data_IF_642404103206
#
_entry.id   IF_642404103206
#
_cell.length_a   1.000
_cell.length_b   1.000
_cell.length_c   1.000
_cell.angle_alpha   90.00
_cell.angle_beta   90.00
_cell.angle_gamma   90.00
#
_symmetry.space_group_name_H-M   'P 1'
#
loop_
_entity.id
_entity.type
_entity.pdbx_description
1 polymer ?
#
# COMPACT_ATOMS: atom_id res chain seq x y z
N UNK A 1 -12.33 15.25 9.55
CA UNK A 1 -11.73 16.23 9.55
C UNK A 1 -10.59 16.20 10.28
N UNK A 2 -9.23 16.59 9.59
CA UNK A 2 -8.12 16.01 10.05
C UNK A 2 -7.90 17.60 10.65
N UNK A 3 -7.93 18.27 11.74
CA UNK A 3 -7.64 19.63 12.49
C UNK A 3 -7.70 20.65 11.65
N UNK A 4 -8.35 21.08 11.24
CA UNK A 4 -8.80 21.95 9.78
C UNK A 4 -7.75 22.39 8.43
N UNK A 5 -7.07 21.40 8.02
CA UNK A 5 -5.97 21.25 7.34
C UNK A 5 -6.16 20.52 5.90
N UNK A 6 -7.98 20.96 5.41
CA UNK A 6 -8.32 20.42 4.12
C UNK A 6 -8.09 21.47 3.28
N UNK A 7 -7.67 21.17 2.20
CA UNK A 7 -7.17 21.54 0.71
C UNK A 7 -5.85 22.80 1.21
N UNK A 8 -5.20 22.54 2.13
CA UNK A 8 -3.58 22.81 2.36
C UNK A 8 -3.29 22.12 1.39
N UNK A 9 -2.75 21.14 1.00
CA UNK A 9 -2.11 19.61 0.16
C UNK A 9 -2.26 20.11 -1.22
N UNK A 10 -1.14 19.66 -1.94
CA UNK A 10 -1.37 19.49 -3.21
C UNK A 10 -1.79 18.13 -3.57
N UNK A 11 -1.38 17.41 -2.68
CA UNK A 11 -1.86 15.89 -2.76
C UNK A 11 -2.40 15.66 -1.91
N UNK A 12 -4.17 14.99 -2.67
CA UNK A 12 -5.10 14.12 -1.62
C UNK A 12 -5.17 12.76 -1.54
N UNK A 13 -5.74 12.12 -0.73
CA UNK A 13 -5.80 10.72 -0.24
C UNK A 13 -7.23 10.63 -0.41
N UNK A 14 -7.26 9.25 -0.59
CA UNK A 14 -9.02 8.72 -0.67
C UNK A 14 -8.95 7.27 -0.30
N UNK A 15 -9.72 7.02 0.33
CA UNK A 15 -9.88 5.26 1.07
C UNK A 15 -10.06 4.17 -0.04
N UNK A 16 -9.47 3.22 0.24
CA UNK A 16 -9.48 2.01 -1.34
C UNK A 16 -9.63 0.86 -0.25
N UNK A 17 -10.89 0.64 -0.38
CA UNK A 17 -11.09 -1.04 0.10
C UNK A 17 -10.84 -1.96 -0.60
N UNK A 18 -9.60 -3.09 -0.42
CA UNK A 18 -8.56 -4.21 -0.19
C UNK A 18 -9.16 -5.18 0.11
N UNK A 19 -9.20 -6.55 -0.67
CA UNK A 19 -9.16 -8.03 0.16
C UNK A 19 -7.48 -8.75 -0.93
N UNK A 20 -7.90 -9.51 0.34
CA UNK A 20 -7.05 -10.74 0.51
C UNK A 20 -7.76 -11.76 0.53
N UNK A 21 -7.43 -13.45 -0.85
CA UNK A 21 -7.61 -14.58 -0.17
C UNK A 21 -7.21 -15.68 0.45
N UNK A 22 -7.15 -16.28 0.56
CA UNK A 22 -6.70 -17.13 1.36
C UNK A 22 -7.22 -18.86 0.77
N UNK A 23 -6.68 -19.36 0.22
CA UNK A 23 -6.69 -20.81 0.07
C UNK A 23 -5.92 -21.78 0.26
N UNK A 24 -6.31 -23.28 0.30
CA UNK A 24 -5.45 -24.34 0.84
C UNK A 24 -4.36 -24.63 -0.20
N UNK A 25 -3.03 -25.04 -0.28
CA UNK A 25 -2.20 -25.37 -0.66
C UNK A 25 -2.84 -26.48 -1.87
N UNK A 26 -2.48 -26.85 -2.90
CA UNK A 26 -2.65 -27.57 -3.81
C UNK A 26 -2.02 -29.16 -3.40
N UNK A 27 -2.93 -29.99 -3.71
CA UNK A 27 -2.76 -31.73 -2.86
C UNK A 27 -1.24 -32.26 -3.63
N UNK A 28 -0.91 -32.68 -2.54
CA UNK A 28 0.54 -33.26 -3.07
C UNK A 28 1.93 -31.77 -2.78
N UNK A 29 1.81 -30.91 -2.64
CA UNK A 29 2.64 -30.01 -2.16
C UNK A 29 2.25 -29.64 -1.27
N UNK A 30 3.68 -29.16 -0.35
CA UNK A 30 3.95 -28.46 1.06
C UNK A 30 3.91 -27.17 0.55
N UNK A 31 3.21 -26.72 0.32
CA UNK A 31 3.10 -24.77 -0.29
C UNK A 31 3.93 -24.10 1.09
N UNK A 32 4.16 -24.53 2.55
CA UNK A 32 4.79 -23.98 3.21
C UNK A 32 6.34 -23.85 3.38
N UNK A 33 6.97 -25.31 2.75
CA UNK A 33 8.58 -25.68 2.24
C UNK A 33 8.71 -24.91 0.99
N UNK A 34 7.83 -25.21 0.15
CA UNK A 34 7.86 -24.89 -1.73
C UNK A 34 7.71 -23.77 -2.08
N UNK A 35 6.76 -23.09 -1.44
CA UNK A 35 5.75 -21.64 -1.53
C UNK A 35 6.70 -20.29 -1.70
N UNK A 36 7.23 -19.56 -2.59
CA UNK A 36 7.41 -18.92 -2.87
C UNK A 36 6.61 -17.17 -2.85
N UNK A 37 6.83 -15.95 -2.43
CA UNK A 37 6.09 -14.79 -3.21
C UNK A 37 6.29 -14.72 -4.75
N UNK A 38 5.60 -14.56 -5.44
CA UNK A 38 5.55 -14.37 -6.73
C UNK A 38 4.23 -13.18 -6.86
N UNK A 39 4.90 -12.31 -8.19
CA UNK A 39 3.62 -11.27 -8.56
C UNK A 39 3.74 -11.85 -9.99
N UNK A 40 2.37 -11.99 -10.72
CA UNK A 40 1.51 -12.01 -12.15
C UNK A 40 1.06 -11.28 -12.72
N UNK A 41 1.87 -10.15 -12.93
CA UNK A 41 1.53 -8.65 -13.68
C UNK A 41 0.62 -9.03 -15.17
N UNK A 42 0.87 -9.73 -15.56
CA UNK A 42 0.04 -10.46 -16.68
C UNK A 42 -1.71 -10.66 -16.23
N UNK A 43 -1.40 -11.47 -15.28
CA UNK A 43 -2.58 -12.17 -14.74
C UNK A 43 -3.31 -10.98 -13.29
N UNK A 44 -2.55 -10.00 -13.59
CA UNK A 44 -3.38 -8.93 -12.55
C UNK A 44 -3.59 -9.15 -10.66
N UNK A 45 -2.21 -10.18 -10.57
CA UNK A 45 -2.12 -10.90 -8.58
C UNK A 45 -1.00 -11.38 -8.72
N UNK A 46 -0.86 -11.27 -7.45
CA UNK A 46 0.38 -11.97 -6.18
C UNK A 46 -0.33 -12.82 -5.55
N UNK A 47 0.85 -13.95 -5.20
CA UNK A 47 0.85 -14.75 -4.09
C UNK A 47 1.54 -14.77 -3.02
N UNK A 48 1.68 -15.27 -1.78
CA UNK A 48 2.90 -15.91 -0.92
C UNK A 48 2.59 -17.07 -0.17
N UNK A 49 3.25 -17.60 0.37
CA UNK A 49 2.81 -18.58 1.35
C UNK A 49 1.99 -18.07 2.80
N UNK A 50 1.08 -18.52 3.22
CA UNK A 50 0.27 -18.46 4.30
C UNK A 50 -0.04 -19.91 5.24
N UNK A 51 0.91 -19.70 6.56
CA UNK A 51 0.67 -21.11 7.39
C UNK A 51 -0.65 -21.04 7.93
N UNK A 52 -1.01 -22.63 8.20
CA UNK A 52 -0.07 -23.53 7.74
C UNK A 52 -1.00 -23.99 6.28
N UNK A 53 0.26 -24.54 5.57
CA UNK A 53 0.28 -25.17 4.10
C UNK A 53 -0.96 -24.38 3.10
N UNK A 54 -1.69 -23.04 3.10
CA UNK A 54 -2.18 -22.09 2.35
C UNK A 54 -1.51 -21.59 1.27
N UNK A 55 -1.89 -20.66 0.68
CA UNK A 55 -1.76 -19.13 -0.14
C UNK A 55 -2.74 -18.45 -0.20
N UNK A 56 -1.67 -17.13 0.11
CA UNK A 56 -2.88 -15.72 0.08
C UNK A 56 -2.45 -15.29 -1.34
N UNK A 57 -3.36 -14.81 -1.49
CA UNK A 57 -3.46 -14.49 -3.39
C UNK A 57 -4.51 -12.95 -2.98
N UNK A 58 -3.64 -12.04 -3.80
CA UNK A 58 -3.85 -10.58 -3.94
C UNK A 58 -3.85 -9.68 -4.92
N UNK A 59 -4.36 -8.87 -5.35
CA UNK A 59 -4.77 -8.07 -6.44
C UNK A 59 -2.89 -7.29 -6.60
N UNK A 60 -2.85 -7.24 -7.90
CA UNK A 60 -1.35 -5.87 -8.22
C UNK A 60 -2.34 -4.66 -8.90
N UNK A 61 -3.32 -4.38 -8.74
CA UNK A 61 -4.67 -3.71 -9.15
C UNK A 61 -4.42 -3.60 -10.72
N UNK A 62 -4.83 -4.43 -11.65
CA UNK A 62 -4.57 -4.45 -13.00
C UNK A 62 -5.98 -3.53 -13.54
N UNK A 63 -5.31 -3.14 -14.60
CA UNK A 63 -6.08 -2.25 -15.23
C UNK A 63 -7.80 -2.20 -15.57
N UNK A 64 -7.73 -3.48 -15.62
CA UNK A 64 -9.19 -4.32 -16.22
C UNK A 64 -9.73 -4.63 -14.63
N UNK A 65 -9.52 -4.77 -13.49
CA UNK A 65 -10.25 -4.50 -12.38
C UNK A 65 -10.76 -3.37 -11.42
N UNK A 66 -11.79 -3.23 -11.24
CA UNK A 66 -12.68 -2.01 -10.59
C UNK A 66 -11.82 -1.84 -9.17
N UNK A 67 -11.50 -0.25 -8.79
CA UNK A 67 -10.82 -0.07 -7.67
C UNK A 67 -12.34 0.35 -6.81
N UNK A 68 -12.14 -0.58 -5.73
CA UNK A 68 -13.20 -0.40 -4.54
C UNK A 68 -12.80 0.95 -4.01
N UNK A 69 -12.90 2.16 -4.45
CA UNK A 69 -13.36 3.36 -3.52
C UNK A 69 -14.26 3.61 -2.64
N UNK A 70 -14.00 3.77 -1.40
CA UNK A 70 -15.45 3.97 -0.33
C UNK A 70 -15.09 5.77 0.07
N UNK A 71 -16.19 5.93 0.41
CA UNK A 71 -16.48 7.55 0.87
C UNK A 71 -15.78 7.68 2.80
N UNK A 72 -16.04 6.25 3.26
CA UNK A 72 -16.24 6.54 4.73
C UNK A 72 -15.24 5.29 4.73
N UNK A 73 -13.97 5.57 5.30
CA UNK A 73 -13.23 4.16 5.33
C UNK A 73 -13.72 3.44 6.81
N UNK A 74 -14.11 3.91 7.70
CA UNK A 74 -14.60 2.79 8.88
C UNK A 74 -16.39 2.40 8.94
N UNK A 75 -16.71 2.87 7.61
CA UNK A 75 -18.09 2.38 6.92
C UNK A 75 -17.83 1.50 6.33
N UNK A 76 -16.38 1.00 5.32
CA UNK A 76 -16.47 -0.07 4.31
C UNK A 76 -16.29 -1.42 5.20
N UNK A 77 -17.39 -2.10 4.35
CA UNK A 77 -18.21 -3.49 4.54
C UNK A 77 -16.75 -4.66 4.48
N UNK A 78 -16.75 -5.19 5.65
CA UNK A 78 -15.53 -6.08 6.08
C UNK A 78 -15.59 -7.38 5.66
N UNK A 79 -16.91 -7.80 4.80
CA UNK A 79 -17.25 -8.81 3.91
C UNK A 79 -16.65 -8.91 2.71
N UNK A 80 -16.22 -10.21 2.63
CA UNK A 80 -15.88 -10.30 1.05
C UNK A 80 -16.50 -10.77 0.01
N UNK A 81 -15.69 -10.11 -1.28
CA UNK A 81 -16.67 -10.56 -2.36
C UNK A 81 -16.64 -11.41 -3.07
N UNK A 82 -17.67 -11.76 -3.46
CA UNK A 82 -17.39 -13.55 -4.26
C UNK A 82 -16.62 -13.56 -5.64
N UNK A 83 -17.31 -12.55 -6.65
CA UNK A 83 -16.62 -11.84 -7.46
C UNK A 83 -15.53 -12.01 -7.72
N UNK A 84 -15.05 -11.04 -6.61
CA UNK A 84 -13.18 -11.13 -6.84
C UNK A 84 -12.77 -12.41 -5.86
N UNK A 85 -13.26 -12.94 -5.21
CA UNK A 85 -12.54 -14.08 -4.71
C UNK A 85 -12.35 -14.94 -5.64
N UNK A 86 -13.38 -15.23 -6.69
CA UNK A 86 -13.37 -16.28 -7.68
C UNK A 86 -12.62 -15.99 -8.84
N UNK A 87 -12.43 -14.59 -9.21
CA UNK A 87 -11.62 -13.59 -10.09
C UNK A 87 -9.99 -14.22 -9.79
N UNK A 88 -9.53 -13.42 -8.46
CA UNK A 88 -7.93 -13.95 -8.21
C UNK A 88 -7.83 -15.30 -8.12
N UNK A 89 -8.51 -16.19 -7.27
CA UNK A 89 -8.10 -17.51 -6.86
C UNK A 89 -8.22 -18.08 -8.35
N UNK A 90 -8.72 -17.90 -9.64
CA UNK A 90 -9.37 -18.68 -11.03
C UNK A 90 -7.27 -18.20 -11.31
N UNK A 91 -7.52 -16.80 -11.34
CA UNK A 91 -6.14 -16.45 -11.58
C UNK A 91 -5.19 -17.04 -11.25
N UNK A 92 -4.64 -17.07 -9.85
CA UNK A 92 -3.76 -18.20 -9.41
C UNK A 92 -4.50 -19.78 -9.65
N UNK A 93 -5.24 -20.39 -10.13
CA UNK A 93 -5.24 -21.24 -10.89
C UNK A 93 -4.69 -21.66 -12.33
N UNK A 94 -4.71 -20.80 -13.00
CA UNK A 94 -3.64 -20.53 -14.39
C UNK A 94 -2.07 -20.92 -14.18
N UNK A 95 -1.44 -20.54 -12.96
CA UNK A 95 -0.14 -20.63 -12.47
C UNK A 95 0.15 -22.02 -11.93
N UNK A 96 -1.09 -22.35 -11.21
CA UNK A 96 -0.70 -23.36 -9.97
C UNK A 96 -1.53 -24.57 -10.32
N UNK A 97 -1.04 -25.89 -10.30
CA UNK A 97 -2.12 -26.33 -11.21
C UNK A 97 -2.59 -27.15 -9.18
N UNK A 98 -4.06 -27.70 -10.14
CA UNK A 98 -4.86 -28.25 -8.74
C UNK A 98 -4.82 -27.54 -7.44
N UNK A 99 -4.80 -26.40 -7.65
CA UNK A 99 -5.25 -25.12 -7.03
C UNK A 99 -7.12 -25.80 -5.93
N UNK A 100 -7.74 -25.24 -7.41
CA UNK A 100 -9.18 -25.52 -7.50
C UNK A 100 -9.17 -24.37 -7.11
N UNK A 101 -10.82 -24.29 -7.05
CA UNK A 101 -11.64 -23.15 -6.21
C UNK A 101 -12.45 -23.46 -5.13
N UNK A 102 -12.10 -23.25 -4.01
CA UNK A 102 -12.93 -23.87 -2.47
C UNK A 102 -14.17 -23.13 -2.91
N UNK A 103 -14.92 -23.62 -2.12
CA UNK A 103 -16.68 -22.87 -1.77
C UNK A 103 -16.53 -22.29 -1.11
N UNK A 104 -15.93 -22.28 0.17
CA UNK A 104 -15.66 -21.45 1.01
C UNK A 104 -15.08 -20.18 1.01
N UNK A 105 -15.17 -19.15 1.33
CA UNK A 105 -14.02 -17.68 1.39
C UNK A 105 -13.67 -17.19 2.16
N UNK A 106 -12.08 -17.49 2.30
CA UNK A 106 -11.40 -17.52 3.58
C UNK A 106 -10.64 -16.22 3.04
N UNK A 107 -10.47 -15.05 3.70
CA UNK A 107 -9.80 -13.96 3.80
C UNK A 107 -9.33 -12.73 4.55
N UNK A 108 -9.26 -11.33 3.93
CA UNK A 108 -8.86 -10.45 4.68
C UNK A 108 -9.55 -9.46 4.13
N UNK A 109 -9.80 -8.13 4.65
CA UNK A 109 -10.56 -6.88 4.08
C UNK A 109 -10.30 -5.96 5.22
N UNK A 110 -9.57 -5.14 4.31
CA UNK A 110 -8.67 -3.22 4.70
C UNK A 110 -9.18 -2.73 4.07
N UNK A 111 -8.51 -1.68 4.10
CA UNK A 111 -8.90 -0.55 3.22
C UNK A 111 -7.24 0.68 3.92
N UNK A 112 -6.53 1.21 2.46
CA UNK A 112 -5.74 1.83 1.65
C UNK A 112 -6.09 3.47 2.09
N UNK A 113 -5.45 4.31 2.25
CA UNK A 113 -5.56 5.54 2.40
C UNK A 113 -4.60 5.82 1.34
N UNK A 114 -5.07 5.99 -0.27
CA UNK A 114 -4.08 5.71 -1.37
C UNK A 114 -4.14 7.15 -1.44
N UNK A 115 -2.80 7.92 -2.68
CA UNK A 115 -2.33 9.52 -2.55
C UNK A 115 -3.31 9.02 -4.53
N UNK A 116 -3.14 10.44 -5.28
CA UNK A 116 -3.22 10.67 -6.79
C UNK A 116 -1.91 9.72 -6.99
N UNK A 117 -0.78 9.69 -7.13
CA UNK A 117 0.30 9.06 -7.21
C UNK A 117 0.74 7.68 -6.92
N UNK A 118 0.09 7.35 -5.54
CA UNK A 118 0.28 6.30 -5.00
C UNK A 118 1.20 6.20 -4.15
N UNK A 119 2.32 7.45 -3.85
CA UNK A 119 3.66 8.09 -3.01
C UNK A 119 2.83 8.19 -1.99
N UNK A 120 3.59 8.03 -0.63
CA UNK A 120 3.41 8.43 0.64
C UNK A 120 3.39 9.65 0.93
N UNK A 121 2.79 10.41 1.61
CA UNK A 121 3.01 11.52 2.69
C UNK A 121 3.85 11.62 3.61
N UNK A 122 5.24 12.32 3.87
CA UNK A 122 5.67 12.27 5.40
C UNK A 122 6.50 13.86 5.30
N UNK A 123 5.36 14.66 5.85
CA UNK A 123 5.70 16.36 5.95
C UNK A 123 5.08 16.79 7.24
N UNK A 124 5.87 17.60 7.24
CA UNK A 124 5.19 18.87 8.47
C UNK A 124 3.73 19.14 7.38
N UNK A 125 2.71 20.09 8.25
CA UNK A 125 1.58 20.81 7.77
C UNK A 125 1.85 22.34 8.29
N UNK A 126 0.63 23.07 7.48
CA UNK A 126 0.99 24.34 7.18
C UNK A 126 0.17 24.71 9.20
N UNK A 127 -0.11 23.99 10.32
CA UNK A 127 -0.05 23.81 11.57
C UNK A 127 1.15 23.42 12.00
N UNK A 128 2.27 24.28 12.42
CA UNK A 128 3.18 24.24 13.31
C UNK A 128 3.25 23.26 14.39
N UNK A 129 3.91 22.34 14.57
CA UNK A 129 4.35 21.15 15.41
C UNK A 129 3.18 20.27 15.15
N UNK A 130 2.30 20.03 13.89
CA UNK A 130 1.50 18.87 13.60
C UNK A 130 2.48 17.96 11.81
N UNK A 131 2.82 17.39 12.07
CA UNK A 131 3.10 16.41 11.21
C UNK A 131 2.57 15.41 10.83
N UNK A 132 2.59 14.58 9.37
CA UNK A 132 1.84 13.94 8.85
C UNK A 132 2.78 12.64 8.25
N UNK A 133 2.32 11.40 8.44
CA UNK A 133 2.71 10.50 8.20
C UNK A 133 1.67 9.74 7.46
N UNK A 134 0.86 9.88 6.34
CA UNK A 134 -0.12 9.48 5.27
C UNK A 134 -0.25 9.37 3.84
N UNK A 135 -0.72 8.74 3.39
CA UNK A 135 -1.05 8.50 1.90
C UNK A 135 -0.26 7.28 1.36
N UNK A 136 -0.22 6.36 2.44
CA UNK A 136 0.56 5.11 2.08
C UNK A 136 0.28 4.00 0.80
N UNK A 137 -0.80 4.22 0.55
CA UNK A 137 -1.19 3.57 -0.44
C UNK A 137 -1.06 2.15 -1.32
N UNK A 138 -1.02 1.60 0.26
CA UNK A 138 -0.81 -0.07 0.35
C UNK A 138 0.40 -0.96 0.59
N UNK A 139 1.69 -0.03 0.15
CA UNK A 139 2.75 -0.47 -0.03
C UNK A 139 4.12 0.24 1.07
N UNK A 140 3.71 0.68 1.78
CA UNK A 140 4.16 1.12 2.85
C UNK A 140 4.67 0.60 4.31
N UNK A 141 3.93 -0.71 4.44
CA UNK A 141 4.11 -1.81 5.52
C UNK A 141 5.52 -2.54 6.01
N UNK A 142 6.22 -2.53 4.48
CA UNK A 142 7.74 -2.85 4.39
C UNK A 142 8.47 -1.60 4.73
N UNK A 143 8.27 -1.01 4.61
CA UNK A 143 8.87 0.56 4.46
C UNK A 143 8.80 1.40 5.89
N UNK A 144 7.63 0.78 7.24
CA UNK A 144 7.12 1.31 8.39
C UNK A 144 8.41 1.79 9.09
N UNK A 145 9.62 1.23 9.03
CA UNK A 145 11.11 1.86 10.14
C UNK A 145 11.38 2.70 9.40
N UNK A 146 12.05 2.64 7.94
CA UNK A 146 12.66 4.11 7.46
C UNK A 146 12.06 5.27 7.11
N UNK A 147 9.93 4.53 7.21
CA UNK A 147 9.44 5.95 7.62
C UNK A 147 9.73 6.68 8.89
N UNK A 148 9.73 5.79 9.65
CA UNK A 148 9.56 6.60 11.47
C UNK A 148 11.20 6.89 11.62
N UNK A 149 11.78 6.98 10.59
CA UNK A 149 13.41 7.56 10.52
C UNK A 149 13.47 8.97 10.24
N UNK A 150 12.63 8.49 8.75
CA UNK A 150 12.55 9.80 8.05
C UNK A 150 11.97 11.29 8.54
N UNK A 151 10.56 10.66 9.51
CA UNK A 151 9.94 11.32 10.21
C UNK A 151 10.42 12.30 11.03
N UNK A 152 11.31 11.05 12.25
CA UNK A 152 11.92 11.36 13.21
C UNK A 152 13.29 13.29 13.07
N UNK A 153 13.83 12.98 11.97
CA UNK A 153 14.83 13.88 11.38
C UNK A 153 13.93 14.68 10.69
N UNK A 154 12.83 14.58 10.00
CA UNK A 154 12.48 15.90 9.15
C UNK A 154 11.74 16.60 10.91
N UNK A 155 11.00 16.15 11.65
CA UNK A 155 10.70 16.64 12.89
C UNK A 155 11.91 17.32 13.84
N UNK A 156 12.98 17.22 13.80
CA UNK A 156 13.81 17.39 14.61
C UNK A 156 14.58 19.13 13.91
N UNK A 157 14.43 18.17 12.38
CA UNK A 157 15.16 19.54 11.37
C UNK A 157 14.09 21.03 11.56
N UNK A 158 13.11 20.37 11.39
CA UNK A 158 11.81 21.82 11.30
C UNK A 158 11.67 21.90 13.11
N UNK A 159 11.51 22.06 13.47
CA UNK A 159 11.78 22.09 14.98
C UNK A 159 13.12 23.43 15.42
N UNK A 160 14.43 22.70 14.47
CA UNK A 160 15.84 23.73 14.36
C UNK A 160 15.48 24.66 13.63
N UNK A 161 14.30 24.76 13.19
CA UNK A 161 13.81 26.19 12.35
C UNK A 161 14.77 25.84 11.05
N UNK A 162 14.68 24.86 10.20
CA UNK A 162 14.58 24.44 8.64
C UNK A 162 12.85 24.48 8.05
N UNK A 163 13.01 25.30 7.02
CA UNK A 163 11.79 25.62 6.43
C UNK A 163 11.67 24.28 5.46
N UNK A 164 11.24 23.13 5.74
CA UNK A 164 10.51 22.41 4.71
C UNK A 164 10.14 22.52 3.51
N UNK A 165 8.96 23.00 3.19
CA UNK A 165 8.81 23.86 2.08
C UNK A 165 9.44 24.64 0.71
N UNK A 166 10.55 24.82 1.09
CA UNK A 166 11.45 25.32 0.35
C UNK A 166 13.48 25.12 0.32
N UNK A 167 13.25 24.38 1.46
CA UNK A 167 15.01 23.74 1.71
C UNK A 167 14.05 22.37 2.61
N UNK A 168 14.01 21.53 1.63
CA UNK A 168 13.35 19.88 1.80
C UNK A 168 14.44 19.54 3.15
N UNK A 169 14.08 18.39 3.45
CA UNK A 169 15.29 17.41 4.34
C UNK A 169 15.07 16.56 3.91
N UNK A 170 16.75 16.57 3.83
CA UNK A 170 17.56 15.57 3.26
C UNK A 170 18.02 14.36 4.22
N UNK A 171 17.48 13.26 4.31
CA UNK A 171 17.72 12.25 5.83
C UNK A 171 18.83 11.33 4.66
N UNK A 172 19.76 10.73 5.60
CA UNK A 172 21.27 9.83 5.06
C UNK A 172 20.68 8.97 5.73
N UNK A 173 20.14 7.78 4.62
CA UNK A 173 19.99 6.69 5.09
C UNK A 173 21.12 5.46 6.37
N UNK A 174 20.65 4.98 7.29
CA UNK A 174 21.16 4.50 8.00
C UNK A 174 21.97 3.35 7.89
N UNK A 175 22.05 2.69 7.16
CA UNK A 175 23.29 1.66 6.67
C UNK A 175 24.05 1.73 5.61
N UNK A 176 23.55 2.40 4.60
CA UNK A 176 24.50 2.90 3.32
C UNK A 176 24.49 4.57 2.91
N UNK A 177 24.24 5.37 3.76
CA UNK A 177 24.43 6.66 4.04
C UNK A 177 23.91 6.80 2.75
N UNK A 178 22.87 6.48 2.13
CA UNK A 178 22.19 7.32 0.58
C UNK A 178 21.14 8.05 0.92
N UNK A 179 21.62 9.62 0.28
CA UNK A 179 20.32 10.72 0.53
C UNK A 179 18.56 10.31 0.40
N UNK A 180 18.32 10.39 1.19
CA UNK A 180 16.31 10.30 1.04
C UNK A 180 16.06 11.70 0.95
N UNK A 181 15.93 12.19 0.18
CA UNK A 181 15.12 13.63 -0.34
C UNK A 181 13.48 13.51 -0.05
N UNK A 182 13.60 14.49 1.40
CA UNK A 182 11.82 14.56 1.84
C UNK A 182 10.76 15.14 1.00
N UNK A 183 11.41 15.66 0.15
CA UNK A 183 10.71 16.46 -0.80
C UNK A 183 9.73 15.66 -1.55
N UNK A 184 10.20 14.54 -1.95
CA UNK A 184 9.35 13.54 -2.52
C UNK A 184 8.67 13.00 -2.40
N UNK A 185 8.18 13.27 -0.96
CA UNK A 185 7.23 12.81 0.09
C UNK A 185 6.11 13.89 0.57
N UNK A 186 6.73 15.13 0.13
CA UNK A 186 5.99 16.17 0.56
C UNK A 186 4.78 16.36 0.12
N UNK A 187 3.45 16.82 0.81
CA UNK A 187 2.02 17.16 0.59
C UNK A 187 1.94 18.20 -0.65
N UNK A 188 2.57 18.90 -0.73
CA UNK A 188 3.18 20.02 -1.45
C UNK A 188 3.88 19.69 -3.14
N UNK A 189 4.39 18.64 -3.10
CA UNK A 189 5.33 17.77 -4.45
C UNK A 189 4.31 17.61 -5.60
N UNK A 190 4.99 18.45 -7.09
CA UNK A 190 3.96 18.20 -8.06
C UNK A 190 3.30 16.62 -8.18
N UNK A 191 2.18 17.06 -8.54
CA UNK A 191 1.35 14.98 -9.66
C UNK A 191 2.28 15.15 -10.62
N UNK A 192 2.97 13.94 -11.08
CA UNK A 192 3.27 13.53 -11.87
C UNK A 192 2.22 13.02 -12.67
N UNK A 193 2.08 13.11 -13.97
CA UNK A 193 1.00 12.76 -15.06
C UNK A 193 1.41 11.04 -15.39
N UNK A 194 2.54 10.90 -15.14
CA UNK A 194 3.11 9.38 -15.76
C UNK A 194 3.38 8.97 -13.91
N UNK A 195 2.52 9.25 -12.83
CA UNK A 195 2.57 8.37 -11.86
C UNK A 195 2.14 7.32 -11.42
N UNK A 196 2.76 6.55 -11.20
CA UNK A 196 1.98 4.75 -10.66
C UNK A 196 0.35 5.22 -10.54
N UNK A 197 0.01 4.06 -10.54
CA UNK A 197 -1.47 3.79 -10.88
C UNK A 197 -2.04 2.51 -10.14
N UNK A 198 -1.07 1.71 -9.36
CA UNK A 198 -1.20 0.78 -8.44
C UNK A 198 0.13 0.14 -7.48
N UNK A 199 -0.62 -0.61 -6.60
CA UNK A 199 0.42 -0.81 -5.17
C UNK A 199 1.77 -0.64 -5.89
N UNK A 200 2.06 -0.89 -6.66
CA UNK A 200 3.84 -1.35 -6.90
C UNK A 200 4.21 -0.44 -7.03
N UNK A 201 4.03 0.56 -7.24
CA UNK A 201 4.89 2.10 -7.90
C UNK A 201 5.41 1.90 -9.23
#
# INVERSE_FOLDING_TARGET
>A
RMAGLEGAATISTRPMRREVYVVPGPEGLDFDDAGCVMGDLDCGFYLRPERPNNILIGSVEAACDELGWVEEPDAASLTLTRTEFETHVLRGARRIRNLGLPHEQRGVVGVYDVTEDWLPVYDRTDLDGFYVAIGTSGNQFKNAAIAAHCMAELITEVEAGRDHDTDPVVVQGPHLGLPIDLGTFSRNRPLDADAPVNVLG
#
